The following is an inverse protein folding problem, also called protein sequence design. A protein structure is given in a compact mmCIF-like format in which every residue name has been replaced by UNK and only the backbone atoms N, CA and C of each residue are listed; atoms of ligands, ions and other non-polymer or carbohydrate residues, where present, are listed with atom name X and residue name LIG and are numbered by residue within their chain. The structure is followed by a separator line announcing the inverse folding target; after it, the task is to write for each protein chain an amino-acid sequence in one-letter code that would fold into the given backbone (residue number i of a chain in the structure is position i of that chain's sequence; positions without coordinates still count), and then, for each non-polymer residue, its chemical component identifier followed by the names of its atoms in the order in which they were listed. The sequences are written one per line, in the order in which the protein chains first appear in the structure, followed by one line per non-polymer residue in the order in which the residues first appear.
data_IF_323098847893
#
_entry.id   IF_323098847893
#
_cell.length_a   1.000
_cell.length_b   1.000
_cell.length_c   1.000
_cell.angle_alpha   90.00
_cell.angle_beta   90.00
_cell.angle_gamma   90.00
#
_symmetry.space_group_name_H-M   'P 1'
#
loop_
_entity.id
_entity.type
_entity.pdbx_description
1 polymer ?
#
# COMPACT_ATOMS: atom_id res chain seq x y z
N UNK A 1 3.10 16.85 9.51
CA UNK A 1 4.24 16.89 10.52
C UNK A 1 5.60 18.10 9.48
N UNK A 2 6.06 18.94 10.10
CA UNK A 2 7.21 19.77 9.17
C UNK A 2 7.62 18.49 8.63
N UNK A 3 8.37 18.05 9.25
CA UNK A 3 9.03 17.00 8.32
C UNK A 3 8.51 16.20 7.32
N UNK A 4 7.22 15.99 6.97
CA UNK A 4 6.36 15.29 6.19
C UNK A 4 5.56 14.08 6.47
N UNK A 5 6.02 13.44 7.81
CA UNK A 5 4.87 12.98 8.06
C UNK A 5 4.10 12.60 8.69
N UNK A 6 3.30 11.69 8.98
CA UNK A 6 1.65 11.23 9.25
C UNK A 6 1.26 11.77 10.73
N UNK A 7 0.21 12.68 11.00
CA UNK A 7 -0.85 12.33 12.16
C UNK A 7 -1.57 11.48 11.86
N UNK A 8 -1.78 10.86 12.96
CA UNK A 8 -3.22 9.94 13.22
C UNK A 8 -4.72 10.39 13.22
N UNK A 9 -4.36 11.84 13.61
CA UNK A 9 -5.74 12.35 13.78
C UNK A 9 -5.86 14.08 13.52
N UNK A 10 -6.89 14.75 12.95
CA UNK A 10 -7.45 15.84 12.70
C UNK A 10 -8.61 16.08 13.18
N UNK A 11 -8.72 17.03 14.47
CA UNK A 11 -9.96 17.48 14.81
C UNK A 11 -9.73 19.01 15.46
N UNK A 12 -10.87 20.06 14.96
CA UNK A 12 -11.50 21.21 15.72
C UNK A 12 -9.66 22.18 15.43
N UNK A 13 -9.29 22.16 13.95
CA UNK A 13 -8.18 22.91 13.58
C UNK A 13 -6.87 22.55 13.62
N UNK A 14 -6.54 21.27 14.44
CA UNK A 14 -5.56 20.30 15.51
C UNK A 14 -5.11 19.21 14.78
N UNK A 15 -4.28 18.88 14.64
CA UNK A 15 -3.60 17.65 14.12
C UNK A 15 -2.94 17.38 15.36
N UNK A 16 -3.15 15.78 15.75
CA UNK A 16 -2.64 15.46 16.97
C UNK A 16 -2.25 13.83 16.79
N UNK A 17 -1.81 12.87 17.64
CA UNK A 17 -0.69 11.98 17.92
C UNK A 17 -0.13 11.74 16.30
N UNK A 18 1.07 10.84 16.58
CA UNK A 18 1.61 10.30 15.59
C UNK A 18 1.43 9.29 15.18
N UNK A 19 1.38 8.83 13.57
CA UNK A 19 0.83 8.33 12.80
C UNK A 19 1.22 6.41 12.99
N UNK A 20 0.44 5.35 13.13
CA UNK A 20 1.19 4.24 13.01
C UNK A 20 1.11 3.63 11.63
N UNK A 21 1.88 2.23 11.40
CA UNK A 21 1.67 1.74 10.28
C UNK A 21 0.66 1.68 9.64
N UNK A 22 -0.74 1.34 10.06
CA UNK A 22 -1.50 1.31 8.97
C UNK A 22 -2.14 2.23 8.70
N UNK A 23 -1.76 3.69 9.65
CA UNK A 23 -2.30 5.09 8.55
C UNK A 23 -1.53 5.44 7.35
N UNK A 24 -0.24 4.85 7.37
CA UNK A 24 0.78 5.41 5.87
C UNK A 24 0.28 4.03 5.22
N UNK A 25 0.08 2.77 5.61
CA UNK A 25 0.03 2.49 4.41
C UNK A 25 -1.54 2.12 3.54
N UNK A 26 -2.42 2.37 4.29
CA UNK A 26 -3.94 2.99 3.81
C UNK A 26 -3.81 4.45 3.22
N UNK A 27 -2.80 4.88 3.72
CA UNK A 27 -2.81 6.35 2.57
C UNK A 27 -2.22 6.15 1.64
N UNK A 28 -0.91 5.80 1.38
CA UNK A 28 -0.34 4.97 0.39
C UNK A 28 -1.05 4.34 -0.44
N UNK A 29 -1.72 3.30 0.02
CA UNK A 29 -3.13 2.62 -0.99
C UNK A 29 -4.02 3.31 -1.57
N UNK A 30 -4.49 4.29 -0.87
CA UNK A 30 -5.71 5.70 -1.09
C UNK A 30 -4.88 6.43 -2.27
N UNK A 31 -3.45 6.68 -1.98
CA UNK A 31 -2.72 7.35 -3.31
C UNK A 31 -2.90 7.32 -4.52
N UNK A 32 -2.29 5.92 -4.54
CA UNK A 32 -2.15 5.33 -5.71
C UNK A 32 -3.49 4.64 -6.03
N UNK A 33 -4.78 4.96 -5.75
CA UNK A 33 -5.65 4.56 -6.38
C UNK A 33 -6.54 5.88 -6.92
N UNK A 34 -5.95 7.31 -5.90
CA UNK A 34 -5.95 8.64 -6.87
C UNK A 34 -5.00 8.73 -8.14
N UNK A 35 -3.64 8.17 -8.06
CA UNK A 35 -3.23 8.41 -9.34
C UNK A 35 -3.92 7.61 -10.42
N UNK A 36 -4.66 6.11 -10.72
CA UNK A 36 -4.89 5.32 -11.36
C UNK A 36 -6.52 6.10 -11.59
N UNK A 37 -7.20 6.75 -10.98
CA UNK A 37 -8.20 7.70 -11.17
C UNK A 37 -8.27 8.67 -11.92
N UNK A 38 -7.08 9.50 -11.61
CA UNK A 38 -6.68 10.93 -12.20
C UNK A 38 -5.74 10.87 -13.48
N UNK A 39 -4.81 9.79 -13.01
CA UNK A 39 -3.26 9.41 -13.90
C UNK A 39 -2.32 10.75 -13.67
N UNK A 40 -2.75 11.82 -12.00
CA UNK A 40 -1.78 13.04 -12.19
C UNK A 40 -0.68 12.51 -11.13
N UNK A 41 0.47 12.48 -11.42
CA UNK A 41 1.50 11.97 -10.91
C UNK A 41 1.94 12.10 -9.59
N UNK A 42 1.27 13.65 -9.48
CA UNK A 42 1.79 14.22 -7.49
C UNK A 42 1.13 12.93 -6.77
N UNK A 43 0.51 12.22 -6.90
CA UNK A 43 -0.11 10.94 -6.28
C UNK A 43 0.51 10.06 -6.41
N UNK A 44 1.26 9.76 -7.03
CA UNK A 44 2.15 8.37 -7.10
C UNK A 44 3.56 8.79 -6.42
N UNK A 45 4.08 10.45 -6.40
CA UNK A 45 5.22 10.76 -6.22
C UNK A 45 4.68 10.87 -4.39
N UNK A 46 3.27 11.25 -3.76
CA UNK A 46 3.37 11.22 -2.80
C UNK A 46 3.17 9.71 -2.10
N UNK A 47 2.92 8.90 -2.96
CA UNK A 47 2.70 7.52 -2.19
C UNK A 47 4.09 7.19 -2.28
N UNK A 48 5.12 7.47 -3.27
CA UNK A 48 6.41 6.85 -3.14
C UNK A 48 7.28 7.69 -1.71
N UNK A 49 7.22 8.58 -1.48
CA UNK A 49 7.75 9.76 -0.52
C UNK A 49 7.30 8.67 0.84
N UNK A 50 5.61 8.50 0.81
CA UNK A 50 4.93 8.37 2.11
C UNK A 50 5.87 6.78 2.61
N UNK A 51 5.31 5.87 1.11
CA UNK A 51 6.70 4.76 1.65
C UNK A 51 8.34 4.92 1.61
N UNK A 52 8.56 5.40 1.49
CA UNK A 52 10.71 5.52 1.91
C UNK A 52 10.16 6.16 3.70
N UNK A 53 9.39 7.26 3.96
CA UNK A 53 8.73 7.25 5.38
C UNK A 53 8.34 6.07 6.54
N UNK A 54 7.53 5.27 5.52
CA UNK A 54 6.99 4.11 5.91
C UNK A 54 8.05 2.60 6.14
N UNK A 55 9.17 3.00 5.64
CA UNK A 55 10.31 2.38 5.61
C UNK A 55 11.13 2.79 6.91
N UNK A 56 11.69 3.94 6.82
CA UNK A 56 12.66 4.36 7.62
C UNK A 56 11.59 4.67 9.59
N UNK A 57 10.73 4.55 9.23
CA UNK A 57 10.32 4.54 10.89
C UNK A 57 9.63 3.33 11.04
N UNK A 58 9.13 2.25 10.43
CA UNK A 58 8.81 1.55 10.73
C UNK A 58 9.02 0.14 10.79
N UNK A 59 10.16 -0.29 9.14
CA UNK A 59 10.77 -1.42 9.02
C UNK A 59 11.69 -2.00 9.90
N UNK A 60 11.35 -3.60 10.08
CA UNK A 60 12.45 -4.22 10.72
C UNK A 60 13.52 -5.34 9.76
N UNK A 61 14.73 -4.74 10.11
CA UNK A 61 15.17 -5.90 9.45
C UNK A 61 15.57 -7.38 9.92
N UNK A 62 14.59 -8.19 10.53
CA UNK A 62 13.72 -9.15 10.27
C UNK A 62 12.40 -9.55 9.60
N UNK A 63 11.96 -8.52 9.31
CA UNK A 63 11.20 -8.59 7.80
C UNK A 63 9.41 -8.01 8.59
N UNK A 64 9.01 -7.39 7.43
CA UNK A 64 7.56 -6.53 7.81
C UNK A 64 8.09 -5.56 8.44
N UNK A 65 7.23 -5.05 9.52
CA UNK A 65 6.54 -3.65 10.03
C UNK A 65 6.55 -3.56 11.25
N UNK A 66 6.79 -2.81 12.35
CA UNK A 66 6.28 -2.70 13.62
C UNK A 66 5.08 -1.72 13.39
N UNK A 67 4.41 -1.54 14.07
CA UNK A 67 2.76 -0.81 14.10
C UNK A 67 3.22 0.59 14.65
N UNK A 68 4.23 0.72 15.61
CA UNK A 68 4.90 2.10 16.30
C UNK A 68 6.23 2.61 15.38
N UNK A 69 6.66 3.97 15.16
CA UNK A 69 7.30 4.37 14.54
C UNK A 69 8.53 4.26 15.48
N UNK A 70 9.65 4.64 14.99
CA UNK A 70 10.99 4.43 16.09
C UNK A 70 11.32 6.12 17.06
N UNK A 71 10.05 6.50 16.73
CA UNK A 71 9.72 8.36 17.46
C UNK A 71 8.45 7.96 18.10
N UNK A 72 7.85 7.05 17.88
CA UNK A 72 6.93 6.63 19.52
C UNK A 72 7.14 6.89 20.40
N UNK A 73 6.21 7.30 21.76
CA UNK A 73 6.60 6.87 23.16
C UNK A 73 7.91 5.39 23.26
N UNK A 74 8.86 5.64 24.31
CA UNK A 74 9.78 4.54 24.50
C UNK A 74 8.46 3.39 25.05
N UNK A 75 8.35 2.30 24.30
CA UNK A 75 7.93 1.36 24.75
C UNK A 75 8.91 0.30 24.94
N UNK A 76 8.49 -0.89 25.71
CA UNK A 76 8.91 -2.55 26.38
C UNK A 76 9.07 -3.04 25.03
N UNK A 77 8.72 -3.00 24.09
CA UNK A 77 9.01 -3.76 23.11
C UNK A 77 7.81 -3.07 21.96
N UNK A 78 8.30 -3.11 20.66
CA UNK A 78 7.47 -2.75 19.74
C UNK A 78 6.77 -3.91 18.96
N UNK A 79 5.64 -3.64 18.79
CA UNK A 79 4.75 -4.99 18.20
C UNK A 79 4.83 -5.00 16.65
N UNK A 80 4.56 -5.92 16.04
CA UNK A 80 4.23 -6.13 14.53
C UNK A 80 2.86 -6.90 14.47
N UNK A 81 1.81 -6.13 13.93
CA UNK A 81 0.07 -6.59 13.48
C UNK A 81 0.22 -7.21 12.31
N UNK A 82 -0.29 -8.53 12.33
CA UNK A 82 -0.28 -8.81 10.85
C UNK A 82 -1.97 -9.76 10.72
N UNK A 83 -2.28 -9.50 11.83
CA UNK A 83 -4.27 -10.10 12.15
C UNK A 83 -5.03 -8.97 11.44
N UNK A 84 -5.95 -9.48 10.79
CA UNK A 84 -6.97 -8.77 10.22
C UNK A 84 -7.89 -8.48 11.07
N UNK A 85 -8.08 -7.64 11.99
CA UNK A 85 -9.24 -7.54 12.35
C UNK A 85 -10.61 -6.50 12.24
N UNK A 86 -11.17 -5.79 12.58
CA UNK A 86 -12.00 -4.37 11.85
C UNK A 86 -11.65 -4.01 11.13
N UNK A 87 -10.69 -3.73 11.08
CA UNK A 87 -9.72 -2.83 10.07
C UNK A 87 -8.34 -3.94 9.50
N UNK A 88 -8.11 -4.02 8.15
CA UNK A 88 -6.93 -4.80 7.30
C UNK A 88 -5.53 -4.52 8.38
N UNK A 89 -4.58 -5.65 8.90
CA UNK A 89 -3.28 -4.51 9.69
C UNK A 89 -2.59 -3.56 8.89
N UNK A 90 -2.10 -3.09 9.78
CA UNK A 90 -0.90 -2.04 9.02
C UNK A 90 0.53 -3.01 7.74
N UNK A 91 0.39 -4.74 8.29
CA UNK A 91 1.44 -5.11 7.56
C UNK A 91 0.86 -5.69 5.92
N UNK A 92 -0.27 -6.19 6.46
CA UNK A 92 -1.40 -6.74 5.14
C UNK A 92 -1.81 -5.56 4.57
N UNK A 93 -1.93 -3.69 4.44
CA UNK A 93 -1.81 -3.06 4.12
C UNK A 93 -0.44 -2.40 3.19
N UNK A 94 0.20 -2.73 3.93
CA UNK A 94 1.56 -2.14 3.41
C UNK A 94 2.66 -3.00 2.44
N UNK A 95 1.64 -4.54 2.95
CA UNK A 95 2.33 -5.66 1.42
C UNK A 95 1.71 -5.39 0.07
N UNK A 96 0.14 -4.95 0.37
CA UNK A 96 -0.44 -4.59 -0.89
C UNK A 96 -0.16 -3.26 -1.45
N UNK A 97 -0.09 -2.24 -0.83
CA UNK A 97 0.62 -0.71 -1.18
C UNK A 97 1.86 -0.90 -2.06
N UNK A 98 2.74 -2.36 -1.15
CA UNK A 98 4.11 -1.87 -1.75
C UNK A 98 4.41 -3.11 -3.12
N UNK A 99 3.46 -4.02 -2.95
CA UNK A 99 3.45 -4.80 -4.48
C UNK A 99 3.12 -3.68 -5.46
N UNK A 100 1.66 -3.09 -5.40
CA UNK A 100 1.43 -2.18 -6.13
C UNK A 100 2.31 -1.21 -6.48
N UNK A 101 3.04 -0.80 -5.82
CA UNK A 101 4.37 0.03 -6.12
C UNK A 101 5.75 -0.30 -6.95
N UNK A 102 5.61 -1.51 -6.41
CA UNK A 102 6.38 -2.37 -7.28
C UNK A 102 6.31 -2.42 -8.77
N UNK A 103 5.25 -2.82 -8.97
CA UNK A 103 5.09 -2.49 -10.57
C UNK A 103 4.72 -1.36 -10.86
N UNK A 104 4.21 -0.52 -10.52
CA UNK A 104 4.36 1.27 -10.74
C UNK A 104 5.51 1.74 -11.10
N UNK A 105 6.40 1.19 -10.67
CA UNK A 105 8.03 2.09 -10.50
C UNK A 105 8.50 0.84 -10.86
N UNK A 106 8.73 0.01 -10.99
CA UNK A 106 9.54 -1.53 -11.11
C UNK A 106 10.98 -1.38 -10.45
N UNK A 107 9.94 -1.33 -9.24
CA UNK A 107 11.00 -1.55 -7.56
C UNK A 107 11.15 -3.03 -6.92
N UNK A 108 11.66 -3.47 -7.61
CA UNK A 108 12.26 -4.94 -7.12
C UNK A 108 12.25 -4.85 -5.50
N UNK A 109 12.22 -4.38 -5.00
CA UNK A 109 12.59 -3.70 -3.32
C UNK A 109 11.66 -3.91 -2.85
N UNK A 110 10.40 -3.35 -3.42
CA UNK A 110 9.25 -3.25 -2.95
C UNK A 110 8.29 -4.61 -2.41
N UNK A 111 8.59 -5.33 -4.34
CA UNK A 111 7.83 -6.55 -4.45
C UNK A 111 8.72 -7.79 -3.11
N UNK A 112 9.86 -7.78 -3.22
CA UNK A 112 11.10 -8.37 -2.07
C UNK A 112 10.46 -8.38 -0.97
N UNK A 113 9.79 -6.97 -0.17
CA UNK A 113 9.59 -6.75 1.01
C UNK A 113 8.21 -7.31 1.31
N UNK A 114 7.04 -6.84 0.58
CA UNK A 114 5.96 -7.68 0.06
C UNK A 114 6.33 -9.14 0.33
N UNK A 115 6.78 -9.68 -0.01
CA UNK A 115 7.19 -11.00 -0.44
C UNK A 115 7.63 -11.53 0.84
N UNK A 116 8.17 -10.55 2.13
CA UNK A 116 8.76 -11.61 2.90
C UNK A 116 7.68 -11.41 4.04
N UNK A 117 6.68 -10.20 3.87
CA UNK A 117 5.53 -10.04 4.53
C UNK A 117 4.29 -11.64 4.83
N UNK A 118 4.23 -12.33 3.46
CA UNK A 118 3.85 -13.12 2.89
C UNK A 118 4.55 -14.85 3.78
N UNK A 119 5.88 -14.73 3.40
CA UNK A 119 6.61 -15.75 3.89
C UNK A 119 6.39 -16.05 5.76
N UNK A 120 6.53 -14.68 6.40
CA UNK A 120 6.37 -14.55 7.69
C UNK A 120 5.04 -15.36 8.43
N UNK A 121 4.04 -15.23 7.15
CA UNK A 121 2.50 -15.27 8.24
C UNK A 121 2.38 -16.18 7.01
N UNK A 122 3.02 -17.21 6.46
CA UNK A 122 2.73 -18.41 5.66
C UNK A 122 1.88 -19.20 6.38
N UNK A 123 2.64 -20.07 8.11
CA UNK A 123 2.28 -21.44 8.05
C UNK A 123 0.59 -20.88 9.18
N UNK A 124 0.34 -18.86 9.02
CA UNK A 124 -0.35 -18.69 9.95
C UNK A 124 -1.67 -18.29 9.04
N UNK A 125 -1.59 -17.90 7.73
CA UNK A 125 -2.77 -17.77 6.91
C UNK A 125 -3.09 -19.52 6.40
N UNK A 126 -1.98 -20.43 6.58
CA UNK A 126 -2.95 -22.17 6.21
C UNK A 126 -3.72 -22.22 7.32
N UNK A 127 -3.29 -22.08 8.96
CA UNK A 127 -4.46 -22.46 10.04
C UNK A 127 -5.58 -21.57 10.41
N UNK A 128 -5.27 -20.58 10.07
CA UNK A 128 -6.34 -19.45 9.98
C UNK A 128 -6.47 -18.79 9.10
N UNK A 129 -6.96 -19.11 8.37
CA UNK A 129 -7.16 -18.10 6.96
C UNK A 129 -8.59 -16.36 7.39
N UNK A 130 -9.16 -16.59 8.18
CA UNK A 130 -10.10 -16.21 8.51
C UNK A 130 -9.67 -14.87 9.16
N UNK A 131 -8.48 -14.77 9.60
CA UNK A 131 -7.70 -13.37 10.43
C UNK A 131 -6.37 -13.36 8.51
N UNK A 132 -6.75 -13.30 7.94
CA UNK A 132 -5.60 -12.79 6.81
C UNK A 132 -6.24 -12.85 5.52
N UNK A 133 -7.95 -12.08 5.75
CA UNK A 133 -8.31 -11.79 4.09
C UNK A 133 -7.73 -10.95 3.86
N UNK A 134 -7.04 -9.79 3.59
CA UNK A 134 -6.27 -8.92 3.04
C UNK A 134 -5.04 -9.29 2.64
N UNK A 135 -4.27 -10.34 3.46
CA UNK A 135 -2.92 -10.62 3.39
C UNK A 135 -3.29 -11.71 2.19
N UNK A 136 -4.33 -12.72 2.50
CA UNK A 136 -4.39 -13.52 1.14
C UNK A 136 -4.77 -13.49 -0.13
N UNK A 137 -5.38 -12.29 -0.26
CA UNK A 137 -5.84 -11.25 -1.19
C UNK A 137 -4.23 -10.98 -1.79
N UNK A 138 -3.41 -10.47 -0.83
CA UNK A 138 -2.10 -10.30 -1.50
C UNK A 138 -1.20 -11.18 -2.42
N UNK A 139 -1.18 -12.40 -1.11
CA UNK A 139 -0.90 -13.70 -1.58
C UNK A 139 -1.05 -14.23 -3.22
N UNK A 140 -2.72 -14.07 -3.41
CA UNK A 140 -2.84 -14.07 -4.07
C UNK A 140 -2.88 -13.71 -5.53
N UNK A 141 -2.05 -11.99 -5.33
CA UNK A 141 -1.83 -10.92 -6.30
C UNK A 141 -0.40 -10.91 -6.62
N UNK A 142 0.18 -11.93 -5.30
CA UNK A 142 1.81 -12.13 -5.75
C UNK A 142 2.23 -13.11 -6.23
N UNK A 143 1.36 -13.89 -6.16
CA UNK A 143 1.69 -15.31 -7.44
C UNK A 143 0.81 -14.82 -8.65
N UNK A 144 0.05 -14.58 -9.03
CA UNK A 144 -0.81 -14.34 -10.15
C UNK A 144 0.23 -13.07 -11.11
N UNK A 145 0.18 -13.34 -12.35
CA UNK A 145 0.72 -12.61 -13.39
C UNK A 145 0.62 -11.47 -13.15
N UNK A 146 1.14 -10.16 -13.06
CA UNK A 146 0.57 -8.61 -13.40
C UNK A 146 0.33 -8.49 -14.29
N UNK A 147 -0.99 -7.81 -14.27
CA UNK A 147 -1.73 -7.54 -15.17
C UNK A 147 -1.46 -5.81 -15.82
N UNK A 148 -0.73 -5.44 -16.56
CA UNK A 148 -0.06 -3.87 -16.59
C UNK A 148 -0.85 -3.39 -17.67
N UNK A 149 -1.54 -2.45 -18.02
CA UNK A 149 -2.61 -1.89 -18.32
C UNK A 149 -2.10 -0.52 -18.65
N UNK A 150 -1.67 -0.29 -20.02
CA UNK A 150 -1.22 1.30 -20.75
C UNK A 150 -2.19 1.60 -21.57
N UNK A 151 -2.84 2.76 -21.12
CA UNK A 151 -3.58 3.43 -22.31
C UNK A 151 -2.53 4.57 -22.43
N UNK A 152 -2.52 4.36 -24.16
CA UNK A 152 -1.61 5.46 -24.56
C UNK A 152 -2.56 6.72 -25.69
N UNK A 153 -2.37 8.14 -25.45
CA UNK A 153 -3.39 8.51 -26.43
C UNK A 153 -3.82 10.11 -26.11
N UNK A 154 -4.55 11.16 -26.57
CA UNK A 154 -4.71 12.40 -26.66
C UNK A 154 -5.74 11.80 -25.07
N UNK A 155 -5.59 12.54 -24.14
CA UNK A 155 -6.85 12.25 -22.84
C UNK A 155 -8.45 13.00 -23.25
N UNK A 156 -8.65 13.61 -24.02
CA UNK A 156 -9.59 14.45 -24.41
C UNK A 156 -10.17 14.00 -25.78
N UNK A 157 -9.37 13.02 -26.59
CA UNK A 157 -9.84 11.90 -27.84
C UNK A 157 -11.20 10.98 -27.52
N UNK A 158 -12.00 10.77 -27.79
CA UNK A 158 -13.08 9.89 -27.41
C UNK A 158 -12.45 8.22 -27.17
N UNK A 159 -11.89 7.78 -28.41
CA UNK A 159 -11.15 6.56 -28.35
C UNK A 159 -10.66 6.19 -26.66
N UNK A 160 -9.69 7.39 -26.43
CA UNK A 160 -8.81 7.41 -25.22
C UNK A 160 -9.63 7.27 -23.59
N UNK A 161 -10.42 8.16 -24.02
CA UNK A 161 -11.87 7.63 -22.79
C UNK A 161 -12.38 6.86 -23.24
N UNK A 162 -13.24 6.06 -23.99
CA UNK A 162 -13.90 4.94 -24.27
C UNK A 162 -13.17 3.75 -23.79
N UNK A 163 -11.50 3.85 -23.98
CA UNK A 163 -10.46 2.66 -23.45
C UNK A 163 -10.25 2.65 -22.29
N UNK A 164 -10.43 3.80 -21.77
CA UNK A 164 -10.00 3.64 -19.91
C UNK A 164 -11.78 3.67 -19.38
N UNK A 165 -12.64 4.33 -19.67
CA UNK A 165 -14.05 3.72 -19.12
C UNK A 165 -14.07 2.09 -19.14
N UNK A 166 -13.54 0.82 -20.46
CA UNK A 166 -13.59 0.16 -20.21
C UNK A 166 -12.49 -0.88 -20.06
N UNK A 167 -11.55 -0.16 -19.60
CA UNK A 167 -10.21 -0.74 -18.20
C UNK A 167 -10.76 -0.49 -17.18
N UNK A 168 -11.71 0.19 -16.54
CA UNK A 168 -11.84 0.60 -15.25
C UNK A 168 -13.56 -0.08 -15.02
N UNK A 169 -13.78 -0.87 -15.95
CA UNK A 169 -15.66 -1.49 -16.06
C UNK A 169 -15.86 -3.13 -15.23
N UNK A 170 -14.26 -3.23 -15.45
CA UNK A 170 -14.31 -4.64 -14.74
C UNK A 170 -13.75 -4.45 -13.39
N UNK A 171 -13.63 -5.64 -12.24
CA UNK A 171 -12.83 -5.47 -11.33
C UNK A 171 -11.71 -5.85 -11.62
N UNK A 172 -10.64 -5.48 -12.20
CA UNK A 172 -9.09 -6.25 -12.42
C UNK A 172 -8.24 -6.33 -10.94
N UNK A 173 -8.37 -7.10 -10.25
CA UNK A 173 -7.64 -7.10 -8.57
C UNK A 173 -5.99 -6.65 -9.34
N UNK A 174 -5.50 -7.91 -10.16
CA UNK A 174 -4.39 -7.27 -10.33
C UNK A 174 -3.95 -7.04 -11.57
N UNK A 175 -4.46 -6.27 -11.72
CA UNK A 175 -4.33 -4.86 -12.39
C UNK A 175 -3.72 -3.38 -11.94
N UNK A 176 -2.78 -2.75 -12.60
CA UNK A 176 -2.45 -1.58 -12.29
C UNK A 176 -2.60 -1.01 -13.81
N UNK A 177 -3.33 0.35 -13.59
CA UNK A 177 -3.51 1.09 -14.96
C UNK A 177 -2.64 2.64 -14.79
N UNK A 178 -2.15 2.68 -16.25
CA UNK A 178 -1.37 3.67 -16.52
C UNK A 178 -1.72 4.58 -17.24
N UNK A 179 -1.07 5.60 -17.64
CA UNK A 179 -1.88 6.54 -19.12
C UNK A 179 -0.33 7.45 -19.25
N UNK A 180 -0.29 7.72 -20.31
CA UNK A 180 0.58 8.14 -21.37
C UNK A 180 0.45 9.05 -22.76
#
# INVERSE_FOLDING_TARGET
QPDGRLFRSYKDGQARFNAYLEDYAAFIRGLIALYEATFDLRWLGEATRLAQLMFAQFHDAGGGFFQTGIDHEELVARRKDFVDNAIPSGNSLAAEGLLRLAVLLDKAEYRSEAGRILLMMKDAMARQPTGFGRLLGVLDAYLAPSQEIAVVGDPEAFATRALLAEARRPFLPHAVLAFA
#
